data_IF_442876031994
#
_entry.id   IF_442876031994
#
_cell.length_a   1.000
_cell.length_b   1.000
_cell.length_c   1.000
_cell.angle_alpha   90.00
_cell.angle_beta   90.00
_cell.angle_gamma   90.00
#
_symmetry.space_group_name_H-M   'P 1'
#
loop_
_entity.id
_entity.type
_entity.pdbx_description
1 polymer ?
#
# COMPACT_ATOMS: atom_id res chain seq x y z
N UNK A 1 3.87 11.67 8.26
CA UNK A 1 4.09 10.63 9.47
C UNK A 1 3.39 9.92 10.22
N UNK A 2 3.03 8.77 10.11
CA UNK A 2 2.12 8.03 10.58
C UNK A 2 2.08 8.24 12.19
N UNK A 3 0.81 8.51 12.84
CA UNK A 3 0.98 8.59 14.58
C UNK A 3 0.68 7.23 14.63
N UNK A 4 0.80 6.04 14.77
CA UNK A 4 0.04 4.80 15.49
C UNK A 4 1.14 4.17 14.09
N UNK A 5 0.89 2.58 14.88
CA UNK A 5 1.38 1.69 14.01
C UNK A 5 0.15 1.12 13.53
N UNK A 6 0.44 0.79 12.25
CA UNK A 6 -0.41 -0.13 11.22
C UNK A 6 0.07 -1.24 10.86
N UNK A 7 -1.16 -2.47 10.34
CA UNK A 7 -0.60 -3.16 9.39
C UNK A 7 -0.69 -2.96 8.14
N UNK A 8 0.32 -3.24 7.35
CA UNK A 8 0.21 -3.44 5.87
C UNK A 8 -1.13 -4.53 5.30
N UNK A 9 -2.25 -4.01 4.44
CA UNK A 9 -2.91 -4.49 4.45
C UNK A 9 -3.09 -5.80 3.24
N UNK A 10 -1.99 -5.57 2.59
CA UNK A 10 -1.77 -6.77 2.08
C UNK A 10 -1.06 -8.34 2.58
N UNK A 11 -0.14 -8.03 3.60
CA UNK A 11 0.73 -9.55 4.16
C UNK A 11 0.39 -8.61 5.67
N UNK A 12 -0.12 -7.88 6.47
CA UNK A 12 -0.06 -8.21 7.56
C UNK A 12 0.78 -7.26 8.42
N UNK A 13 2.30 -7.08 7.64
CA UNK A 13 3.36 -6.80 8.65
C UNK A 13 3.42 -5.03 9.15
N UNK A 14 3.71 -5.03 10.24
CA UNK A 14 3.77 -3.68 10.99
C UNK A 14 4.21 -2.63 10.01
N UNK A 15 3.90 -1.49 9.69
CA UNK A 15 4.15 -0.53 9.16
C UNK A 15 4.39 0.45 10.42
N UNK A 16 5.52 0.84 10.72
CA UNK A 16 5.96 1.65 12.28
C UNK A 16 6.46 3.26 11.73
N UNK A 17 6.22 4.11 12.69
CA UNK A 17 6.43 5.44 12.63
C UNK A 17 8.36 5.13 12.33
N UNK A 18 7.98 6.60 11.12
CA UNK A 18 9.80 6.36 10.34
C UNK A 18 9.57 5.48 9.38
N UNK A 19 8.96 4.79 9.25
CA UNK A 19 8.85 3.21 8.23
C UNK A 19 8.31 3.94 6.78
N UNK A 20 9.11 3.47 5.73
CA UNK A 20 8.84 4.14 4.30
C UNK A 20 7.63 3.46 3.82
N UNK A 21 6.45 3.73 3.47
CA UNK A 21 4.92 3.25 2.71
C UNK A 21 4.32 3.65 1.69
N UNK A 22 3.61 3.28 0.74
CA UNK A 22 2.85 3.48 0.49
C UNK A 22 1.16 4.15 0.51
N UNK A 23 0.47 4.62 0.56
CA UNK A 23 -0.80 5.34 0.63
C UNK A 23 -1.49 5.16 -1.04
N UNK A 24 -2.65 3.77 -1.18
CA UNK A 24 -3.09 3.62 -1.89
C UNK A 24 -4.60 4.09 -2.26
N UNK A 25 -4.76 4.55 -3.01
CA UNK A 25 -6.52 5.85 -3.22
C UNK A 25 -6.73 5.27 -4.54
N UNK A 26 -7.74 4.87 -4.36
CA UNK A 26 -8.24 4.25 -5.69
C UNK A 26 -9.73 3.93 -5.32
N UNK A 27 -10.55 4.10 -6.84
CA UNK A 27 -12.34 3.73 -7.29
C UNK A 27 -12.11 1.89 -7.30
N UNK A 28 -12.89 1.45 -6.47
CA UNK A 28 -13.28 -0.17 -6.84
C UNK A 28 -14.87 -0.14 -7.00
N UNK A 29 -15.28 -1.29 -7.38
CA UNK A 29 -16.87 -1.79 -7.69
C UNK A 29 -17.55 -1.57 -6.66
N UNK A 30 -17.28 -1.67 -4.98
CA UNK A 30 -17.07 -1.49 -4.06
C UNK A 30 -17.43 -0.59 -3.57
N UNK A 31 -16.87 0.61 -4.08
CA UNK A 31 -16.70 2.03 -3.36
C UNK A 31 -14.71 2.21 -3.23
N UNK A 32 -14.59 3.02 -2.59
CA UNK A 32 -13.33 3.53 -2.06
C UNK A 32 -12.40 2.81 -1.66
N UNK A 33 -11.29 2.53 -2.28
CA UNK A 33 -9.85 1.91 -1.58
C UNK A 33 -8.93 2.79 -1.10
N UNK A 34 -9.06 2.61 0.16
CA UNK A 34 -7.71 3.58 0.82
C UNK A 34 -7.22 2.29 1.39
N UNK A 35 -5.87 2.12 1.31
CA UNK A 35 -5.16 1.32 1.78
C UNK A 35 -3.53 1.57 2.23
N UNK A 36 -3.00 1.12 3.40
CA UNK A 36 -1.63 1.58 3.08
C UNK A 36 -0.89 0.12 3.09
N UNK A 37 0.24 0.37 2.48
CA UNK A 37 1.06 -1.14 1.71
C UNK A 37 3.10 -0.79 2.03
N UNK A 38 3.52 -1.73 3.09
CA UNK A 38 4.74 -1.87 3.75
C UNK A 38 5.67 -1.69 2.32
N UNK A 39 6.88 -1.03 1.72
CA UNK A 39 7.23 -0.59 1.22
C UNK A 39 7.47 -1.91 0.44
N UNK A 40 8.36 -3.01 0.34
CA UNK A 40 7.78 -4.29 -0.14
C UNK A 40 6.74 -4.34 -1.51
N UNK A 41 5.95 -4.94 -0.57
CA UNK A 41 4.26 -4.44 -0.81
C UNK A 41 3.95 -3.49 -2.17
N UNK A 42 4.68 -2.34 -1.66
CA UNK A 42 4.42 -1.38 -2.60
C UNK A 42 5.16 -1.82 -3.89
N UNK A 43 6.52 -2.00 -3.48
CA UNK A 43 7.44 -2.31 -4.94
C UNK A 43 6.65 -3.39 -5.82
N UNK A 44 6.01 -3.87 -5.30
CA UNK A 44 5.22 -5.54 -5.84
C UNK A 44 4.54 -4.71 -6.67
N UNK A 45 3.27 -3.72 -6.08
CA UNK A 45 2.19 -3.14 -6.55
C UNK A 45 2.55 -2.67 -8.10
N UNK A 46 3.83 -1.84 -7.46
CA UNK A 46 4.03 -0.96 -9.06
C UNK A 46 5.00 -1.80 -9.96
N UNK A 47 5.57 -2.51 -10.19
CA UNK A 47 5.99 -3.63 -11.10
C UNK A 47 4.76 -4.18 -11.53
N UNK A 48 3.74 -4.48 -11.06
CA UNK A 48 2.16 -4.86 -11.49
C UNK A 48 2.19 -4.18 -12.28
N UNK A 49 1.39 -2.61 -12.12
CA UNK A 49 1.29 -2.11 -13.10
C UNK A 49 1.67 -1.33 -14.32
N UNK A 50 3.06 -1.30 -13.79
CA UNK A 50 3.92 -1.06 -14.88
C UNK A 50 4.20 -1.89 -16.02
N UNK A 51 3.65 -3.47 -15.98
CA UNK A 51 3.54 -4.37 -16.98
C UNK A 51 2.07 -4.18 -17.40
N UNK A 52 0.96 -3.69 -16.67
CA UNK A 52 -0.42 -3.93 -17.44
C UNK A 52 -0.29 -2.47 -18.43
N UNK A 53 0.62 -1.72 -18.26
CA UNK A 53 0.43 -0.63 -19.34
C UNK A 53 1.21 -0.93 -20.33
N UNK A 54 1.88 -2.07 -20.99
CA UNK A 54 2.43 -2.96 -22.09
C UNK A 54 1.23 -3.63 -23.15
#
# INVERSE_FOLDING_TARGET
>A
MLRREHACDRCGDPIRSGDEYAAVDGITPDGDLRVLLCAPCSAALSRFLEKADD
#
